data_IF_087526577445
#
_entry.id   IF_087526577445
#
_cell.length_a   1.000
_cell.length_b   1.000
_cell.length_c   1.000
_cell.angle_alpha   90.00
_cell.angle_beta   90.00
_cell.angle_gamma   90.00
#
_symmetry.space_group_name_H-M   'P 1'
#
loop_
_entity.id
_entity.type
_entity.pdbx_description
1 polymer ?
#
# COMPACT_ATOMS: atom_id res chain seq x y z
N UNK A 1 -39.04 -22.20 -11.17
CA UNK A 1 -38.29 -22.33 -11.26
C UNK A 1 -37.46 -21.39 -11.83
N UNK A 2 -37.09 -20.68 -11.23
CA UNK A 2 -36.52 -18.77 -12.15
C UNK A 2 -34.84 -19.35 -11.62
N UNK A 3 -34.76 -19.08 -12.98
CA UNK A 3 -32.92 -19.71 -13.08
C UNK A 3 -32.34 -18.39 -13.12
N UNK A 4 -31.83 -18.17 -12.18
CA UNK A 4 -30.93 -17.21 -11.77
C UNK A 4 -29.61 -16.81 -12.64
N UNK A 5 -29.81 -16.08 -13.30
CA UNK A 5 -28.94 -15.76 -13.94
C UNK A 5 -27.82 -15.11 -13.79
N UNK A 6 -26.90 -16.15 -13.48
CA UNK A 6 -25.27 -16.08 -13.21
C UNK A 6 -24.44 -14.55 -14.35
N UNK A 7 -24.63 -13.31 -13.42
CA UNK A 7 -24.27 -12.26 -14.01
C UNK A 7 -22.59 -12.36 -13.53
N UNK A 8 -21.65 -12.92 -15.05
CA UNK A 8 -20.50 -12.51 -14.65
C UNK A 8 -20.13 -11.52 -14.98
N UNK A 9 -19.49 -10.57 -14.08
CA UNK A 9 -18.55 -9.29 -14.72
C UNK A 9 -17.30 -9.34 -15.17
N UNK A 10 -17.16 -9.20 -16.38
CA UNK A 10 -16.15 -9.14 -17.59
C UNK A 10 -15.01 -8.98 -16.80
N UNK A 11 -13.81 -9.99 -16.63
CA UNK A 11 -11.98 -9.17 -16.44
C UNK A 11 -12.06 -8.28 -17.49
N UNK A 12 -11.73 -7.11 -17.11
CA UNK A 12 -11.13 -6.15 -17.49
C UNK A 12 -9.82 -5.90 -17.00
N UNK A 13 -9.18 -5.08 -18.52
CA UNK A 13 -7.96 -5.22 -18.25
C UNK A 13 -7.36 -4.69 -17.26
N UNK A 14 -7.63 -3.32 -16.84
CA UNK A 14 -7.95 -2.95 -15.35
C UNK A 14 -7.85 -3.79 -14.26
N UNK A 15 -8.73 -4.58 -14.19
CA UNK A 15 -9.40 -4.95 -13.37
C UNK A 15 -8.14 -6.54 -12.83
N UNK A 16 -7.45 -6.79 -14.01
CA UNK A 16 -6.36 -8.20 -14.16
C UNK A 16 -5.15 -7.10 -13.78
N UNK A 17 -5.03 -6.21 -14.02
CA UNK A 17 -3.65 -5.46 -13.46
C UNK A 17 -3.39 -5.16 -12.09
N UNK A 18 -4.18 -4.97 -11.83
CA UNK A 18 -4.81 -4.42 -10.38
C UNK A 18 -4.50 -6.00 -9.05
N UNK A 19 -5.41 -6.78 -9.90
CA UNK A 19 -4.88 -7.86 -9.36
C UNK A 19 -3.69 -8.95 -8.79
N UNK A 20 -2.92 -8.43 -10.22
CA UNK A 20 -1.31 -8.35 -10.67
C UNK A 20 -0.21 -7.92 -9.53
N UNK A 21 -0.65 -6.34 -9.11
CA UNK A 21 -0.10 -5.40 -8.27
C UNK A 21 -0.49 -6.14 -7.07
N UNK A 22 -1.60 -6.61 -6.59
CA UNK A 22 -1.82 -6.77 -5.50
C UNK A 22 -1.32 -8.63 -5.35
N UNK A 23 -1.08 -9.24 -6.01
CA UNK A 23 -0.42 -10.80 -5.93
C UNK A 23 0.73 -10.24 -5.47
N UNK A 24 1.95 -9.33 -6.32
CA UNK A 24 2.81 -9.31 -6.16
C UNK A 24 3.37 -8.27 -5.23
N UNK A 25 2.62 -7.51 -4.71
CA UNK A 25 2.68 -6.29 -3.94
C UNK A 25 2.64 -7.79 -2.50
N UNK A 26 1.64 -8.60 -2.41
CA UNK A 26 1.93 -9.39 -0.90
C UNK A 26 2.71 -10.27 -0.56
N UNK A 27 3.48 -10.85 -2.23
CA UNK A 27 4.54 -11.20 -2.72
C UNK A 27 5.62 -10.86 -1.88
N UNK A 28 5.69 -9.88 -2.18
CA UNK A 28 7.06 -8.95 -1.57
C UNK A 28 6.86 -8.69 0.00
N UNK A 29 5.64 -8.42 0.63
CA UNK A 29 5.61 -7.98 1.91
C UNK A 29 5.55 -9.05 2.64
N UNK A 30 5.35 -10.17 2.19
CA UNK A 30 5.26 -11.50 2.83
C UNK A 30 6.75 -11.89 2.94
N UNK A 31 7.87 -11.71 2.05
CA UNK A 31 8.92 -12.21 1.82
C UNK A 31 9.18 -13.24 1.03
N UNK A 32 8.17 -13.57 0.34
CA UNK A 32 8.74 -14.39 -0.53
C UNK A 32 9.39 -14.03 -1.94
N UNK A 33 9.81 -12.65 -1.99
CA UNK A 33 10.51 -12.14 -2.71
C UNK A 33 11.69 -11.61 -1.78
N UNK A 34 12.78 -11.93 -2.29
CA UNK A 34 14.06 -10.89 -1.10
C UNK A 34 14.07 -9.50 -1.73
N UNK A 35 14.73 -8.61 -0.73
CA UNK A 35 14.75 -7.45 -1.11
C UNK A 35 16.63 -7.57 -2.33
N UNK A 36 16.40 -6.58 -3.27
CA UNK A 36 17.03 -7.09 -4.43
C UNK A 36 17.00 -7.63 -5.50
N UNK A 37 16.01 -8.93 -4.85
CA UNK A 37 15.44 -9.70 -5.82
C UNK A 37 14.85 -9.71 -6.84
N UNK A 38 15.66 -10.07 -8.03
CA UNK A 38 14.71 -10.14 -9.82
C UNK A 38 13.75 -10.32 -10.14
N UNK A 39 12.66 -9.54 -10.36
CA UNK A 39 11.09 -9.67 -10.81
C UNK A 39 11.36 -10.04 -11.91
N UNK A 40 11.48 -11.44 -12.45
CA UNK A 40 11.36 -11.97 -14.17
C UNK A 40 9.62 -11.97 -14.01
N UNK A 41 9.31 -10.77 -15.72
CA UNK A 41 8.02 -10.59 -16.28
C UNK A 41 7.66 -12.07 -16.30
N UNK A 42 8.46 -13.08 -17.35
CA UNK A 42 7.73 -14.40 -18.08
C UNK A 42 7.43 -15.60 -16.88
N UNK A 43 8.32 -15.26 -15.93
CA UNK A 43 7.74 -16.20 -14.80
C UNK A 43 6.75 -15.89 -13.73
N UNK A 44 6.41 -14.50 -13.34
CA UNK A 44 5.08 -13.96 -12.87
C UNK A 44 3.92 -14.55 -13.80
N UNK A 45 4.25 -14.28 -15.14
CA UNK A 45 3.03 -14.23 -16.33
C UNK A 45 2.84 -15.81 -15.99
N UNK A 46 3.73 -16.83 -16.22
CA UNK A 46 3.65 -18.07 -16.02
C UNK A 46 2.77 -18.69 -14.86
N UNK A 47 3.19 -18.24 -13.52
CA UNK A 47 2.54 -18.61 -12.16
C UNK A 47 1.29 -17.82 -12.44
N UNK A 48 0.98 -16.28 -12.58
CA UNK A 48 -0.07 -16.08 -12.65
C UNK A 48 -1.74 -16.47 -14.15
N UNK A 49 -0.77 -17.13 -14.74
CA UNK A 49 -1.53 -17.36 -16.02
C UNK A 49 -1.98 -16.47 -16.66
N UNK A 50 -1.38 -15.57 -17.08
CA UNK A 50 -1.23 -14.17 -17.97
C UNK A 50 -0.44 -13.95 -18.99
N UNK A 51 -0.56 -12.88 -19.84
CA UNK A 51 0.42 -12.14 -20.88
C UNK A 51 1.43 -11.56 -19.81
N UNK A 52 2.62 -11.34 -20.40
CA UNK A 52 3.58 -10.32 -19.97
C UNK A 52 3.07 -9.07 -19.68
N UNK A 53 2.31 -8.56 -20.94
CA UNK A 53 1.98 -7.40 -21.12
C UNK A 53 1.04 -6.29 -19.60
N UNK A 54 0.27 -7.19 -19.35
CA UNK A 54 -0.23 -6.95 -17.95
C UNK A 54 0.60 -6.63 -16.19
N UNK A 55 1.70 -7.86 -16.22
CA UNK A 55 2.63 -7.98 -15.72
C UNK A 55 3.71 -6.70 -15.81
N UNK A 56 4.04 -6.73 -16.91
CA UNK A 56 4.78 -5.29 -17.14
C UNK A 56 4.32 -4.05 -16.55
N UNK A 57 2.72 -3.79 -16.94
CA UNK A 57 2.02 -2.77 -16.48
C UNK A 57 2.01 -2.70 -14.74
N UNK A 58 1.94 -3.73 -14.57
CA UNK A 58 1.67 -3.98 -13.35
C UNK A 58 3.20 -3.53 -11.83
N UNK A 59 4.21 -4.21 -12.49
CA UNK A 59 5.26 -3.75 -12.27
C UNK A 59 5.49 -2.19 -12.41
N UNK A 60 5.31 -1.50 -13.50
CA UNK A 60 5.71 -0.12 -13.42
C UNK A 60 4.87 0.21 -12.36
N UNK A 61 3.78 0.18 -11.90
CA UNK A 61 2.84 0.76 -10.79
C UNK A 61 3.68 0.45 -9.90
N UNK A 62 3.67 -0.65 -9.48
CA UNK A 62 4.93 -0.94 -8.24
C UNK A 62 5.75 -0.26 -7.96
N UNK A 63 6.86 0.38 -9.05
CA UNK A 63 7.96 1.09 -9.54
C UNK A 63 7.43 2.54 -9.07
N UNK A 64 6.30 2.46 -9.25
CA UNK A 64 5.83 4.65 -9.00
C UNK A 64 6.04 4.52 -7.76
N UNK A 65 5.33 3.34 -6.70
CA UNK A 65 5.00 3.35 -5.40
C UNK A 65 6.23 3.29 -4.53
N UNK A 66 7.56 2.84 -5.55
CA UNK A 66 9.04 2.92 -5.02
C UNK A 66 9.14 1.31 -3.98
N UNK A 67 8.49 0.37 -4.08
CA UNK A 67 8.46 -0.56 -3.80
C UNK A 67 9.01 -2.24 -4.99
N UNK A 68 9.14 -1.36 -5.92
CA UNK A 68 9.79 -2.20 -7.31
C UNK A 68 10.81 -1.05 -7.73
N UNK A 69 12.31 -1.58 -8.19
CA UNK A 69 13.07 -0.67 -9.18
C UNK A 69 13.22 -1.44 -10.38
N UNK A 70 13.41 -0.44 -11.22
CA UNK A 70 13.74 -0.65 -12.55
C UNK A 70 15.07 -0.45 -12.95
N UNK A 71 15.62 -1.22 -13.47
CA UNK A 71 17.29 -1.09 -13.56
C UNK A 71 17.28 -1.41 -15.22
N UNK A 72 17.85 -0.45 -16.30
CA UNK A 72 18.18 -0.10 -16.87
C UNK A 72 18.73 -1.55 -17.63
N UNK A 73 17.94 -2.57 -18.65
CA UNK A 73 18.37 -3.78 -19.31
C UNK A 73 18.82 -4.76 -18.20
N UNK A 74 18.35 -4.68 -16.89
CA UNK A 74 18.62 -5.89 -16.24
C UNK A 74 17.13 -5.92 -15.67
N UNK A 75 15.50 -4.96 -15.73
CA UNK A 75 14.52 -5.43 -15.53
C UNK A 75 14.23 -5.04 -14.06
N UNK A 76 12.80 -5.54 -13.58
CA UNK A 76 12.38 -5.17 -11.91
C UNK A 76 13.22 -6.03 -11.39
N UNK A 77 13.62 -5.85 -10.03
CA UNK A 77 14.14 -5.80 -9.22
C UNK A 77 12.98 -5.20 -7.80
N UNK A 78 12.90 -6.26 -6.57
CA UNK A 78 12.70 -5.52 -5.20
C UNK A 78 13.26 -5.08 -4.71
N UNK A 79 12.85 -3.57 -3.92
CA UNK A 79 13.45 -2.55 -3.52
C UNK A 79 14.08 -3.27 -2.55
N UNK A 80 15.61 -3.13 -2.51
CA UNK A 80 16.36 -3.03 -1.19
C UNK A 80 17.49 -1.77 -0.65
N UNK A 81 16.77 -1.51 0.50
CA UNK A 81 16.94 -0.46 1.23
C UNK A 81 18.24 -0.45 2.32
N UNK A 82 19.34 -0.28 2.06
CA UNK A 82 20.11 0.17 2.91
C UNK A 82 19.75 0.56 4.62
N UNK A 83 20.79 0.33 5.80
CA UNK A 83 20.20 0.38 6.92
C UNK A 83 20.12 1.87 7.00
N UNK A 84 21.36 2.74 5.80
CA UNK A 84 21.52 4.44 6.18
C UNK A 84 20.09 4.77 5.35
N UNK A 85 19.15 3.94 4.06
CA UNK A 85 17.86 4.44 3.95
C UNK A 85 16.64 4.34 4.94
N UNK A 86 16.60 3.02 5.44
CA UNK A 86 16.02 2.90 6.43
C UNK A 86 16.24 3.86 7.91
N UNK A 87 17.65 4.20 8.39
CA UNK A 87 17.46 5.04 9.23
C UNK A 87 16.71 6.89 8.96
N UNK A 88 17.44 7.38 7.94
CA UNK A 88 16.76 8.66 7.13
C UNK A 88 15.01 8.20 7.31
N UNK A 89 14.38 7.27 6.62
CA UNK A 89 12.87 7.43 6.79
C UNK A 89 12.80 7.27 7.96
N UNK A 90 13.17 6.50 8.98
CA UNK A 90 12.66 6.91 10.43
C UNK A 90 12.82 8.32 11.01
N UNK A 91 14.00 9.01 11.03
CA UNK A 91 13.76 9.98 11.29
C UNK A 91 13.07 11.00 10.43
N UNK A 92 12.86 11.41 9.45
CA UNK A 92 11.49 11.53 8.58
C UNK A 92 10.51 11.52 9.23
N UNK A 93 10.17 10.20 9.57
CA UNK A 93 8.92 9.56 10.21
C UNK A 93 8.34 10.13 11.65
N UNK A 94 9.54 9.83 12.63
CA UNK A 94 9.65 10.41 13.84
C UNK A 94 9.12 11.76 14.19
N UNK A 95 10.28 12.90 12.86
CA UNK A 95 9.61 14.27 12.82
C UNK A 95 8.40 14.47 12.33
N UNK A 96 7.56 14.30 11.41
CA UNK A 96 6.66 14.20 10.56
C UNK A 96 5.13 13.54 11.93
N UNK A 97 5.52 12.49 12.14
CA UNK A 97 4.37 12.16 13.17
C UNK A 97 4.57 12.66 14.98
N UNK A 98 6.02 13.25 15.17
CA UNK A 98 5.96 13.98 16.61
C UNK A 98 5.21 15.50 16.11
N UNK A 99 5.29 16.23 15.09
CA UNK A 99 4.63 17.29 15.11
C UNK A 99 3.48 17.14 14.22
N UNK A 100 2.86 16.39 13.95
CA UNK A 100 1.45 16.25 13.24
C UNK A 100 0.76 16.08 15.18
N UNK A 101 1.27 14.87 15.60
CA UNK A 101 0.75 14.57 17.16
C UNK A 101 0.63 15.61 18.04
N UNK A 102 1.84 16.56 17.90
CA UNK A 102 1.75 18.12 18.71
C UNK A 102 1.09 19.37 18.33
N UNK A 103 0.47 19.21 16.87
CA UNK A 103 -0.53 19.66 15.78
C UNK A 103 -2.26 19.08 16.41
N UNK A 104 -2.17 17.98 16.73
CA UNK A 104 -3.30 17.35 16.89
C UNK A 104 -3.42 17.27 18.78
N UNK A 105 -2.94 17.54 19.58
CA UNK A 105 -2.69 17.02 20.63
C UNK A 105 -3.36 18.95 21.69
N UNK A 106 -3.26 19.89 20.51
CA UNK A 106 -3.77 21.02 20.96
C UNK A 106 -5.41 21.37 20.50
N UNK A 107 -5.75 19.97 19.53
CA UNK A 107 -7.31 20.37 19.44
C UNK A 107 -8.07 18.93 19.99
N UNK A 108 -7.64 17.92 20.47
CA UNK A 108 -8.05 17.14 21.07
C UNK A 108 -8.95 17.04 22.29
N UNK A 109 -10.09 16.90 22.84
CA UNK A 109 -10.89 16.98 24.01
C UNK A 109 -10.89 15.74 24.33
N UNK A 110 -10.67 15.81 25.82
CA UNK A 110 -11.01 14.44 26.69
C UNK A 110 -12.18 13.62 25.80
N UNK A 111 -13.38 13.96 25.08
CA UNK A 111 -14.15 13.36 24.94
C UNK A 111 -13.48 12.48 23.86
N UNK A 112 -13.39 13.21 22.43
CA UNK A 112 -12.57 12.89 21.02
C UNK A 112 -11.61 11.47 21.67
N UNK A 113 -10.76 11.54 23.11
CA UNK A 113 -9.66 10.48 23.38
C UNK A 113 -10.70 9.50 23.96
N UNK A 114 -12.01 9.08 24.62
CA UNK A 114 -13.07 8.58 25.13
C UNK A 114 -13.24 7.79 24.24
N UNK A 115 -14.64 8.65 23.07
CA UNK A 115 -14.75 7.80 21.86
C UNK A 115 -13.53 6.77 21.12
N UNK A 116 -12.32 7.54 21.22
CA UNK A 116 -11.22 6.88 20.11
C UNK A 116 -10.62 5.39 21.04
N UNK A 117 -10.68 5.45 22.22
CA UNK A 117 -10.50 4.11 23.55
C UNK A 117 -11.98 3.65 23.12
N UNK A 118 -13.16 3.75 22.75
CA UNK A 118 -14.43 2.96 22.86
C UNK A 118 -14.14 2.12 21.13
N UNK A 119 -13.37 2.81 20.35
CA UNK A 119 -13.69 2.57 19.03
C UNK A 119 -12.46 2.31 18.65
N UNK A 120 -11.65 1.72 18.52
CA UNK A 120 -10.60 2.44 18.47
C UNK A 120 -10.00 1.61 16.43
N UNK A 121 -10.98 1.56 16.07
CA UNK A 121 -11.02 0.78 14.77
C UNK A 121 -11.34 1.97 13.77
N UNK A 122 -12.13 2.74 14.11
CA UNK A 122 -12.72 3.82 13.38
C UNK A 122 -11.86 5.24 13.00
N UNK A 123 -10.74 5.22 12.46
CA UNK A 123 -10.00 6.32 12.16
C UNK A 123 -9.66 6.27 11.07
N UNK A 124 -10.47 7.41 9.88
CA UNK A 124 -10.23 7.55 9.14
C UNK A 124 -9.55 9.27 8.47
N UNK A 125 -8.41 9.39 8.17
CA UNK A 125 -8.10 10.67 7.86
C UNK A 125 -8.09 11.33 6.42
N UNK A 126 -9.39 12.81 6.89
CA UNK A 126 -9.49 13.38 6.02
C UNK A 126 -9.14 14.26 6.01
N UNK A 127 -8.22 14.52 4.65
CA UNK A 127 -6.98 15.41 4.56
C UNK A 127 -7.51 16.55 3.72
N UNK A 128 -8.82 16.80 3.42
CA UNK A 128 -10.00 17.84 2.84
C UNK A 128 -10.30 18.76 4.24
N UNK A 129 -10.53 18.02 4.78
CA UNK A 129 -11.10 18.61 6.38
C UNK A 129 -9.93 19.50 6.89
N UNK A 130 -8.43 18.96 6.52
CA UNK A 130 -7.80 19.51 7.34
C UNK A 130 -7.10 20.83 6.71
N UNK A 131 -6.84 21.52 5.79
CA UNK A 131 -7.03 22.26 4.82
C UNK A 131 -8.49 23.47 5.08
N UNK A 132 -9.19 22.86 5.70
CA UNK A 132 -10.60 24.10 6.14
C UNK A 132 -10.43 24.14 7.41
N UNK A 133 -9.56 23.82 8.31
CA UNK A 133 -9.71 24.05 10.05
C UNK A 133 -10.78 23.18 10.64
N UNK A 134 -10.88 21.91 9.98
CA UNK A 134 -11.66 20.19 10.27
C UNK A 134 -10.90 19.81 10.92
N UNK A 135 -11.65 18.78 11.94
CA UNK A 135 -11.39 17.53 12.40
C UNK A 135 -10.14 16.32 12.25
N UNK A 136 -9.07 16.00 12.42
CA UNK A 136 -8.84 14.51 12.19
C UNK A 136 -8.90 13.45 12.63
N UNK A 137 -9.83 12.72 11.44
CA UNK A 137 -10.06 10.59 12.36
C UNK A 137 -8.45 10.34 11.53
N UNK A 138 -8.07 9.53 12.13
CA UNK A 138 -6.52 8.68 12.11
C UNK A 138 -7.30 7.30 12.17
N UNK A 139 -7.18 6.40 11.32
CA UNK A 139 -7.50 4.91 11.51
C UNK A 139 -5.90 4.81 11.71
N UNK A 140 -5.60 3.57 12.65
CA UNK A 140 -4.99 3.31 13.69
C UNK A 140 -5.11 1.49 12.76
N UNK A 141 -4.82 1.08 12.09
CA UNK A 141 -4.62 -0.16 11.49
C UNK A 141 -3.37 -0.83 12.07
N UNK A 142 -2.88 -0.94 13.38
CA UNK A 142 -1.85 -1.50 13.50
C UNK A 142 -2.47 -2.84 14.28
N UNK A 143 -2.43 -3.66 13.25
CA UNK A 143 -2.45 -5.26 13.46
C UNK A 143 -1.18 -6.00 13.86
N UNK A 144 -0.40 -5.76 14.95
CA UNK A 144 -0.02 -6.65 15.37
C UNK A 144 -0.03 -8.14 15.62
N UNK A 145 1.10 -8.91 14.85
CA UNK A 145 1.25 -10.22 15.36
C UNK A 145 2.58 -10.59 15.70
#
# INVERSE_FOLDING_TARGET
MVSETLQLEPITAVNLREHIEHSVRSAILSGAFEPGERLVESTIAEQLNVSRAPVREALAALQREGIVAHVPRKGYSVVDFSDRDVAEIYSLRILLETEALRRTLALVTAEDLADHLANPLEVSVDVAALQQGGTIHLPLALRGQ
#
